data_IF_244445189195
#
_entry.id   IF_244445189195
#
_cell.length_a   1.000
_cell.length_b   1.000
_cell.length_c   1.000
_cell.angle_alpha   90.00
_cell.angle_beta   90.00
_cell.angle_gamma   90.00
#
_symmetry.space_group_name_H-M   'P 1'
#
loop_
_entity.id
_entity.type
_entity.pdbx_description
1 polymer ?
#
# COMPACT_ATOMS: atom_id res chain seq x y z
N UNK A 1 9.64 14.65 -22.42
CA UNK A 1 9.54 15.25 -21.40
C UNK A 1 10.24 15.13 -20.40
N UNK A 2 11.51 14.13 -20.10
CA UNK A 2 12.11 13.67 -18.96
C UNK A 2 13.66 14.51 -19.04
N UNK A 3 13.75 15.12 -19.94
CA UNK A 3 15.40 16.12 -19.86
C UNK A 3 15.64 16.96 -18.93
N UNK A 4 14.40 17.54 -18.78
CA UNK A 4 14.51 18.87 -17.74
C UNK A 4 14.21 18.77 -16.24
N UNK A 5 14.68 17.35 -15.57
CA UNK A 5 15.01 16.92 -14.53
C UNK A 5 16.74 16.63 -13.92
N UNK A 6 17.31 16.19 -14.94
CA UNK A 6 18.71 16.04 -14.77
C UNK A 6 19.50 16.79 -14.15
N UNK A 7 19.50 18.18 -13.92
CA UNK A 7 19.99 19.03 -13.00
C UNK A 7 19.35 19.32 -11.66
N UNK A 8 18.18 18.62 -11.03
CA UNK A 8 18.25 18.69 -9.51
C UNK A 8 17.98 17.44 -8.66
N UNK A 9 18.97 16.93 -8.88
CA UNK A 9 19.77 15.59 -7.83
C UNK A 9 19.37 15.57 -6.59
N UNK A 10 19.40 16.72 -5.73
CA UNK A 10 18.87 17.09 -4.52
C UNK A 10 17.10 16.60 -4.53
N UNK A 11 16.28 16.79 -5.44
CA UNK A 11 14.73 16.92 -5.17
C UNK A 11 14.50 15.45 -5.57
N UNK A 12 15.53 14.69 -6.56
CA UNK A 12 15.52 13.33 -6.92
C UNK A 12 15.51 12.36 -6.05
N UNK A 13 16.93 12.84 -4.97
CA UNK A 13 17.09 12.39 -3.73
C UNK A 13 16.62 12.38 -2.60
N UNK A 14 15.25 14.02 -2.17
CA UNK A 14 14.90 14.26 -1.78
C UNK A 14 13.07 13.02 -1.66
N UNK A 15 13.06 12.97 -3.31
CA UNK A 15 11.52 12.13 -3.52
C UNK A 15 11.77 10.92 -3.25
N UNK A 16 13.40 10.35 -3.45
CA UNK A 16 13.42 8.52 -2.87
C UNK A 16 13.73 8.71 -1.52
N UNK A 17 13.73 9.33 -0.47
CA UNK A 17 14.01 9.42 0.92
C UNK A 17 12.53 9.51 1.36
N UNK A 18 11.59 10.35 0.78
CA UNK A 18 10.33 10.01 1.25
C UNK A 18 9.53 8.81 0.65
N UNK A 19 9.63 8.41 -0.94
CA UNK A 19 9.58 6.95 -0.38
C UNK A 19 10.09 6.04 0.48
N UNK A 20 10.92 5.75 0.23
CA UNK A 20 11.89 4.81 1.27
C UNK A 20 11.22 5.20 2.87
N UNK A 21 11.08 6.45 2.92
CA UNK A 21 10.01 6.36 4.47
C UNK A 21 8.38 5.86 4.31
N UNK A 22 7.89 6.21 3.43
CA UNK A 22 6.40 5.71 3.13
C UNK A 22 6.46 4.05 3.15
N UNK A 23 7.95 3.52 2.54
CA UNK A 23 7.77 1.88 1.88
C UNK A 23 7.57 1.15 3.41
N UNK A 24 9.08 2.29 4.47
CA UNK A 24 8.90 1.77 5.95
C UNK A 24 8.07 1.95 6.88
N UNK A 25 7.37 2.46 6.70
CA UNK A 25 5.59 2.99 7.53
C UNK A 25 4.52 1.71 6.69
N UNK A 26 4.94 1.36 5.75
CA UNK A 26 3.40 0.41 5.08
C UNK A 26 4.30 -1.03 5.83
N UNK A 27 5.53 -1.24 5.76
CA UNK A 27 5.71 -2.35 6.20
C UNK A 27 5.85 -2.65 7.87
N UNK A 28 5.67 -1.62 8.81
CA UNK A 28 5.46 -1.22 9.85
C UNK A 28 4.11 -1.29 10.32
N UNK A 29 3.28 -0.70 9.45
CA UNK A 29 2.10 -1.29 9.56
C UNK A 29 1.79 -2.92 9.21
N UNK A 30 1.90 -3.69 8.54
CA UNK A 30 1.78 -4.97 8.37
C UNK A 30 2.65 -5.59 9.50
N UNK A 31 3.49 -4.96 10.11
CA UNK A 31 4.04 -5.20 11.69
C UNK A 31 2.80 -5.53 12.67
N UNK A 32 2.08 -4.31 12.74
CA UNK A 32 1.56 -4.26 13.95
C UNK A 32 0.29 -5.21 13.60
N UNK A 33 -0.25 -5.09 12.29
CA UNK A 33 -1.66 -6.26 11.92
C UNK A 33 -0.99 -8.16 12.52
N UNK A 34 0.64 -8.09 12.35
CA UNK A 34 1.16 -9.62 12.58
C UNK A 34 0.45 -9.34 13.90
N UNK A 35 1.17 -8.48 14.72
CA UNK A 35 0.99 -8.32 16.58
C UNK A 35 -0.21 -8.79 16.71
N UNK A 36 -1.39 -8.28 16.05
CA UNK A 36 -2.80 -7.97 16.21
C UNK A 36 -3.28 -9.56 16.62
N UNK A 37 -3.13 -10.15 15.47
CA UNK A 37 -3.41 -11.21 14.86
C UNK A 37 -2.68 -12.38 16.20
N UNK A 38 -1.73 -11.95 16.48
CA UNK A 38 -0.93 -12.72 17.45
C UNK A 38 -0.05 -14.32 16.95
N UNK A 39 0.76 -13.80 15.54
CA UNK A 39 1.10 -14.03 14.61
C UNK A 39 2.78 -13.86 14.68
N UNK A 40 3.66 -15.17 15.19
CA UNK A 40 4.79 -14.54 15.52
C UNK A 40 5.76 -14.91 13.69
N UNK A 41 5.81 -13.93 13.19
CA UNK A 41 6.38 -13.65 12.02
C UNK A 41 7.62 -12.82 12.14
N UNK A 42 8.58 -12.85 11.83
CA UNK A 42 9.92 -12.30 11.86
C UNK A 42 9.50 -10.82 10.95
N UNK A 43 10.04 -9.85 11.57
CA UNK A 43 10.02 -8.52 10.44
C UNK A 43 10.44 -8.53 9.05
N UNK A 44 11.66 -9.33 8.88
CA UNK A 44 11.93 -10.12 7.53
C UNK A 44 11.64 -10.35 6.45
N UNK A 45 10.32 -11.14 6.75
CA UNK A 45 9.70 -11.76 6.18
C UNK A 45 8.62 -11.31 5.80
N UNK A 46 7.54 -10.01 6.54
CA UNK A 46 7.15 -8.82 6.14
C UNK A 46 7.36 -8.47 5.22
N UNK A 47 9.02 -8.12 5.38
CA UNK A 47 10.08 -7.12 4.29
C UNK A 47 10.43 -7.89 2.52
N UNK A 48 9.60 -8.79 2.91
CA UNK A 48 9.82 -9.71 1.25
C UNK A 48 8.21 -9.35 0.43
N UNK A 49 7.14 -10.11 1.84
CA UNK A 49 5.84 -10.43 1.37
C UNK A 49 4.88 -9.15 0.90
N UNK A 50 5.60 -7.60 1.31
CA UNK A 50 4.93 -6.83 0.92
C UNK A 50 5.68 -6.12 -0.35
N UNK A 51 6.75 -6.48 -0.85
CA UNK A 51 7.25 -5.86 -2.18
C UNK A 51 7.11 -6.67 -2.96
N UNK A 52 6.49 -8.21 -2.55
CA UNK A 52 6.18 -9.39 -3.77
C UNK A 52 4.86 -9.03 -4.04
N UNK A 53 3.76 -8.40 -3.16
CA UNK A 53 2.67 -8.47 -3.33
C UNK A 53 2.05 -7.07 -3.84
N UNK A 54 3.02 -5.87 -3.94
CA UNK A 54 2.79 -4.93 -4.78
C UNK A 54 3.07 -4.98 -5.66
N UNK A 55 4.25 -5.98 -6.16
CA UNK A 55 4.53 -6.35 -7.85
C UNK A 55 3.38 -7.41 -8.34
N UNK A 56 2.66 -7.98 -7.93
CA UNK A 56 1.48 -9.60 -8.16
C UNK A 56 0.68 -8.06 -8.29
N UNK A 57 0.41 -7.07 -7.67
CA UNK A 57 -0.89 -5.97 -7.98
C UNK A 57 -0.41 -5.17 -9.45
N UNK A 58 0.72 -4.95 -9.59
CA UNK A 58 1.15 -3.87 -10.62
C UNK A 58 0.59 -4.85 -11.70
N UNK A 59 0.18 -6.09 -11.45
CA UNK A 59 -0.25 -6.45 -13.20
C UNK A 59 -1.69 -6.30 -13.26
N UNK A 60 -2.44 -5.74 -14.78
CA UNK A 60 -3.70 -5.15 -14.51
C UNK A 60 -4.28 -6.27 -14.91
N UNK A 61 -4.07 -7.45 -14.11
CA UNK A 61 -5.25 -8.59 -14.30
C UNK A 61 -6.75 -8.15 -13.96
N UNK A 62 -6.74 -7.60 -12.67
CA UNK A 62 -7.84 -7.11 -12.11
C UNK A 62 -8.19 -5.75 -11.71
N UNK A 63 -9.51 -5.23 -11.50
CA UNK A 63 -9.78 -3.78 -11.13
C UNK A 63 -9.54 -3.34 -10.05
N UNK A 64 -8.71 -2.68 -10.30
CA UNK A 64 -7.77 -2.33 -8.94
C UNK A 64 -6.60 -3.23 -7.95
N UNK A 65 -6.32 -4.40 -8.78
CA UNK A 65 -5.40 -5.42 -8.13
C UNK A 65 -6.20 -5.73 -6.97
N UNK A 66 -8.00 -5.85 -6.79
CA UNK A 66 -8.63 -6.85 -6.19
C UNK A 66 -8.74 -8.56 -6.39
N UNK A 67 -8.51 -9.27 -5.32
CA UNK A 67 -8.26 -10.72 -5.76
C UNK A 67 -6.61 -11.03 -5.80
N UNK A 68 -6.01 -10.30 -6.84
CA UNK A 68 -4.69 -10.68 -6.88
C UNK A 68 -3.83 -10.34 -6.14
N UNK A 69 -4.12 -9.29 -5.52
CA UNK A 69 -3.10 -8.67 -3.99
C UNK A 69 -3.08 -9.79 -2.66
N UNK A 70 -4.77 -10.02 -2.72
CA UNK A 70 -5.31 -10.57 -1.39
C UNK A 70 -4.20 -12.10 -1.75
N UNK A 71 -4.57 -12.94 -2.73
CA UNK A 71 -3.88 -14.08 -3.06
C UNK A 71 -3.03 -14.58 -2.92
N UNK A 72 -1.97 -13.09 -3.70
CA UNK A 72 -0.52 -13.19 -3.42
C UNK A 72 0.14 -12.59 -2.08
N UNK A 73 -0.54 -12.37 -1.36
CA UNK A 73 -0.29 -12.18 -0.32
C UNK A 73 -0.76 -13.10 0.78
N UNK A 74 -1.70 -14.02 0.64
CA UNK A 74 -2.11 -15.18 1.16
C UNK A 74 -1.43 -16.25 1.02
N UNK A 75 -0.71 -16.39 -0.12
CA UNK A 75 0.15 -17.32 -0.85
C UNK A 75 1.70 -16.94 -0.51
N UNK A 76 2.77 -15.64 -0.04
CA UNK A 76 2.95 -15.57 0.78
C UNK A 76 3.51 -15.80 2.36
N UNK A 77 2.35 -15.71 3.08
CA UNK A 77 2.25 -15.68 4.04
C UNK A 77 2.15 -17.24 4.19
N UNK A 78 1.10 -18.50 3.59
CA UNK A 78 1.38 -19.46 3.66
C UNK A 78 2.90 -20.20 3.61
N UNK A 79 3.45 -19.53 2.76
CA UNK A 79 5.17 -20.04 2.31
C UNK A 79 5.64 -19.62 3.63
N UNK A 80 5.64 -18.60 4.40
CA UNK A 80 6.41 -18.49 5.17
C UNK A 80 5.16 -19.08 6.90
N UNK A 81 4.24 -20.24 6.79
CA UNK A 81 4.23 -21.08 7.52
C UNK A 81 2.80 -21.16 8.53
N UNK A 82 2.30 -19.44 8.11
CA UNK A 82 1.25 -18.87 8.62
C UNK A 82 -0.45 -19.96 7.97
N UNK A 83 -1.13 -19.98 8.87
CA UNK A 83 -2.40 -21.02 8.57
C UNK A 83 -3.36 -19.97 7.25
N UNK A 84 -3.78 -20.64 6.41
CA UNK A 84 -4.27 -20.18 5.05
C UNK A 84 -5.31 -19.24 5.85
N UNK A 85 -6.36 -19.77 7.03
CA UNK A 85 -7.17 -18.84 7.54
C UNK A 85 -6.51 -17.40 7.56
N UNK A 86 -5.44 -17.60 8.73
CA UNK A 86 -4.75 -16.37 9.06
C UNK A 86 -4.57 -15.53 8.72
N UNK A 87 -3.66 -16.24 7.16
CA UNK A 87 -3.35 -15.29 6.33
C UNK A 87 -4.75 -14.56 5.53
N UNK A 88 -5.45 -15.01 5.25
CA UNK A 88 -6.96 -14.48 4.72
C UNK A 88 -7.02 -13.16 5.51
N UNK A 89 -7.57 -13.44 6.55
CA UNK A 89 -7.88 -12.31 8.04
C UNK A 89 -6.86 -11.62 7.71
N UNK A 90 -5.23 -11.30 7.37
CA UNK A 90 -4.15 -10.56 7.57
C UNK A 90 -4.39 -9.65 6.30
N UNK A 91 -4.83 -10.58 5.25
CA UNK A 91 -5.00 -10.07 3.84
C UNK A 91 -6.38 -8.59 3.72
N UNK A 92 -7.60 -9.42 5.09
CA UNK A 92 -8.75 -8.76 5.01
C UNK A 92 -8.37 -7.15 5.51
N UNK A 93 -7.88 -7.31 6.76
CA UNK A 93 -7.39 -6.41 7.46
C UNK A 93 -6.31 -5.30 6.73
N UNK A 94 -5.60 -5.77 6.37
CA UNK A 94 -5.22 -4.98 4.76
C UNK A 94 -6.08 -4.11 3.97
N UNK A 95 -6.89 -4.83 3.26
CA UNK A 95 -7.62 -4.20 2.38
C UNK A 95 -8.72 -3.07 2.93
N UNK A 96 -9.16 -3.71 4.40
CA UNK A 96 -10.10 -2.94 5.32
C UNK A 96 -9.24 -1.25 5.59
N UNK A 97 -8.11 -1.26 5.78
CA UNK A 97 -7.10 -0.11 6.15
C UNK A 97 -7.33 0.77 4.70
N UNK A 98 -6.80 0.12 3.71
CA UNK A 98 -6.64 0.59 2.57
C UNK A 98 -8.05 1.33 2.29
N UNK A 99 -9.23 0.50 2.66
CA UNK A 99 -10.45 1.35 2.04
C UNK A 99 -10.85 2.40 2.25
N UNK A 100 -10.62 2.31 4.31
CA UNK A 100 -10.70 3.07 4.95
C UNK A 100 -9.34 4.45 3.90
N UNK A 101 -8.44 4.78 4.11
CA UNK A 101 -7.86 5.49 3.66
C UNK A 101 -8.47 6.16 1.91
N UNK A 102 -8.89 5.18 1.58
CA UNK A 102 -9.72 5.57 0.23
C UNK A 102 -10.71 6.59 0.33
N UNK A 103 -11.63 6.23 1.14
CA UNK A 103 -13.02 6.83 1.70
C UNK A 103 -12.21 8.06 2.68
N UNK A 104 -11.55 7.92 2.86
CA UNK A 104 -10.95 9.43 3.87
C UNK A 104 -10.52 10.17 3.01
N UNK A 105 -9.32 9.87 1.68
CA UNK A 105 -9.35 10.48 0.68
C UNK A 105 -10.33 11.43 0.41
N UNK A 106 -11.37 10.62 -0.34
CA UNK A 106 -12.37 10.17 -1.02
C UNK A 106 -13.63 11.60 -0.36
N UNK A 107 -13.58 11.56 0.83
CA UNK A 107 -14.27 12.49 1.67
C UNK A 107 -13.68 13.84 1.55
N UNK A 108 -12.39 13.97 1.48
CA UNK A 108 -11.77 15.78 1.47
C UNK A 108 -11.90 15.56 -0.13
N UNK A 109 -11.94 14.88 -0.84
CA UNK A 109 -11.99 15.55 -2.69
C UNK A 109 -13.49 16.02 -2.58
N UNK A 110 -14.85 15.51 -1.78
CA UNK A 110 -15.95 15.57 -1.89
C UNK A 110 -15.49 16.90 -0.91
N UNK A 111 -15.51 17.39 0.12
CA UNK A 111 -15.46 18.54 0.93
C UNK A 111 -14.86 19.72 0.07
N UNK A 112 -13.71 19.10 -0.86
CA UNK A 112 -13.04 20.24 -1.37
C UNK A 112 -13.98 21.15 -2.44
N UNK A 113 -14.36 20.02 -3.30
CA UNK A 113 -15.67 20.26 -4.48
C UNK A 113 -16.71 21.32 -3.65
N UNK A 114 -17.35 21.15 -2.60
CA UNK A 114 -18.29 22.03 -1.57
C UNK A 114 -17.57 23.62 -1.41
N UNK A 115 -16.32 23.46 -0.37
CA UNK A 115 -15.59 24.43 -0.35
C UNK A 115 -15.05 25.29 -1.94
N UNK A 116 -14.15 24.51 -2.43
CA UNK A 116 -13.48 25.33 -3.84
C UNK A 116 -14.66 25.68 -5.16
N UNK A 117 -15.59 26.31 -4.86
CA UNK A 117 -16.43 26.50 -6.25
C UNK A 117 -15.25 27.19 -7.35
N UNK A 118 -15.75 26.15 -7.97
CA UNK A 118 -14.84 26.46 -9.31
C UNK A 118 -14.96 27.69 -10.35
N UNK A 119 -13.58 28.85 -9.74
CA UNK A 119 -13.40 29.55 -10.30
C UNK A 119 -13.58 29.07 -12.21
N UNK A 120 -14.39 29.62 -12.33
CA UNK A 120 -15.13 29.20 -13.96
C UNK A 120 -13.78 29.98 -14.72
N UNK A 121 -13.05 28.89 -15.27
CA UNK A 121 -12.79 29.05 -16.65
C UNK A 121 -13.58 29.53 -17.72
N UNK A 122 -13.62 30.99 -17.93
CA UNK A 122 -13.67 32.00 -18.91
C UNK A 122 -12.98 33.19 -18.80
#
# INVERSE_FOLDING_TARGET
MLISYRHKIKYLAASYFFSLSLQTLFITSFFFINLSLGLDMKYRMLLFAQPFTSLASSVPITIGGMGIRENALVYALENFGVGRADATLFSFIVLSIILFNALAGGLTYLLKNVFYKSKGFI
#
